data_IF_269743422489
#
_entry.id   IF_269743422489
#
_cell.length_a   1.000
_cell.length_b   1.000
_cell.length_c   1.000
_cell.angle_alpha   90.00
_cell.angle_beta   90.00
_cell.angle_gamma   90.00
#
_symmetry.space_group_name_H-M   'P 1'
#
loop_
_entity.id
_entity.type
_entity.pdbx_description
1 polymer ?
#
# COMPACT_ATOMS: atom_id res chain seq x y z
N UNK A 1 -0.69 7.01 -4.27
CA UNK A 1 -0.49 8.49 -5.30
C UNK A 1 -1.28 8.37 -6.09
N UNK A 2 -1.31 9.86 -6.75
CA UNK A 2 -2.29 10.02 -8.07
C UNK A 2 -2.03 9.46 -9.27
N UNK A 3 -0.58 9.34 -9.36
CA UNK A 3 0.28 8.68 -10.49
C UNK A 3 0.01 7.87 -11.11
N UNK A 4 -0.38 6.47 -9.44
CA UNK A 4 -0.77 5.10 -10.05
C UNK A 4 -2.47 4.86 -10.63
N UNK A 5 -2.93 5.82 -9.97
CA UNK A 5 -4.46 6.21 -10.09
C UNK A 5 -4.70 6.36 -11.30
N UNK A 6 -4.04 7.61 -12.06
CA UNK A 6 -3.97 7.84 -13.33
C UNK A 6 -3.49 7.02 -14.78
N UNK A 7 -2.65 6.10 -14.28
CA UNK A 7 -2.15 4.82 -14.51
C UNK A 7 -3.02 3.76 -14.88
N UNK A 8 -4.01 3.66 -13.63
CA UNK A 8 -4.84 2.42 -13.65
C UNK A 8 -6.30 3.04 -14.17
N UNK A 9 -6.36 4.37 -14.28
CA UNK A 9 -7.81 4.73 -15.35
C UNK A 9 -7.25 4.68 -16.71
N UNK A 10 -6.04 5.17 -17.06
CA UNK A 10 -5.77 4.65 -18.44
C UNK A 10 -5.26 3.10 -19.17
N UNK A 11 -5.03 2.69 -18.07
CA UNK A 11 -5.42 0.89 -18.99
C UNK A 11 -6.95 0.59 -18.60
N UNK A 12 -8.06 0.80 -17.62
CA UNK A 12 -9.30 0.62 -17.59
C UNK A 12 -9.96 1.06 -18.72
N UNK A 13 -9.52 2.52 -19.17
CA UNK A 13 -9.69 3.10 -20.61
C UNK A 13 -9.36 2.31 -22.24
N UNK A 14 -7.95 2.05 -21.85
CA UNK A 14 -7.99 1.39 -22.99
C UNK A 14 -9.12 0.02 -23.23
N UNK A 15 -8.89 -0.85 -21.93
CA UNK A 15 -9.11 -2.20 -21.84
C UNK A 15 -10.83 -1.73 -22.03
N UNK A 16 -11.77 -1.00 -21.92
CA UNK A 16 -12.89 -0.79 -22.32
C UNK A 16 -12.93 -0.09 -23.87
N UNK A 17 -12.49 0.97 -24.46
CA UNK A 17 -11.88 0.69 -25.69
C UNK A 17 -11.87 -0.24 -26.87
N UNK A 18 -11.02 -1.00 -26.38
CA UNK A 18 -10.62 -2.70 -27.05
C UNK A 18 -12.00 -3.47 -26.83
N UNK A 19 -12.66 -3.66 -25.80
CA UNK A 19 -13.91 -4.35 -25.70
C UNK A 19 -15.36 -3.95 -26.65
N UNK A 20 -15.12 -2.44 -26.80
CA UNK A 20 -15.79 -1.89 -27.80
C UNK A 20 -15.59 -1.90 -29.27
N UNK A 21 -14.23 -2.12 -29.59
CA UNK A 21 -13.85 -2.56 -30.48
C UNK A 21 -13.51 -3.78 -31.09
N UNK A 22 -13.76 -4.77 -30.03
CA UNK A 22 -14.24 -6.63 -30.41
C UNK A 22 -15.40 -6.83 -30.40
N UNK A 23 -16.41 -5.99 -29.60
CA UNK A 23 -17.72 -6.23 -30.40
C UNK A 23 -18.44 -6.04 -31.31
N UNK A 24 -17.52 -5.12 -31.67
CA UNK A 24 -18.15 -4.15 -32.79
C UNK A 24 -17.41 -4.98 -34.21
N UNK A 25 -16.10 -5.34 -33.88
CA UNK A 25 -15.74 -6.81 -34.94
C UNK A 25 -16.77 -7.89 -35.25
N UNK A 26 -17.49 -8.17 -33.74
CA UNK A 26 -18.21 -9.92 -33.95
C UNK A 26 -19.46 -9.44 -34.83
N UNK A 27 -20.00 -7.98 -34.25
CA UNK A 27 -21.41 -7.89 -34.92
C UNK A 27 -21.02 -7.43 -36.43
N UNK A 28 -19.47 -6.95 -36.80
CA UNK A 28 -19.60 -6.52 -38.02
C UNK A 28 -19.02 -8.27 -39.19
N UNK A 29 -19.18 -9.07 -38.39
CA UNK A 29 -18.39 -10.51 -39.53
C UNK A 29 -20.28 -10.75 -39.96
N UNK A 30 -20.12 -10.48 -41.39
CA UNK A 30 -21.10 -11.05 -42.32
C UNK A 30 -20.45 -12.01 -42.97
N UNK A 31 -21.07 -13.05 -43.54
CA UNK A 31 -21.48 -14.88 -43.84
C UNK A 31 -20.19 -14.73 -44.88
N UNK A 32 -19.24 -14.20 -44.74
CA UNK A 32 -17.97 -14.87 -46.28
C UNK A 32 -16.59 -15.03 -45.00
N UNK A 33 -16.50 -16.14 -44.76
CA UNK A 33 -15.51 -16.69 -44.01
C UNK A 33 -14.07 -15.68 -44.50
N UNK A 34 -13.59 -16.15 -45.95
CA UNK A 34 -12.27 -16.25 -46.53
C UNK A 34 -11.66 -14.49 -46.86
N UNK A 35 -12.76 -13.37 -46.73
CA UNK A 35 -12.49 -12.17 -46.50
C UNK A 35 -12.15 -11.48 -44.60
N UNK A 36 -12.72 -12.78 -44.00
CA UNK A 36 -12.47 -12.15 -42.71
C UNK A 36 -11.19 -13.15 -41.93
N UNK A 37 -10.68 -13.90 -42.46
CA UNK A 37 -9.64 -14.29 -42.19
C UNK A 37 -8.36 -13.91 -42.77
N UNK A 38 -8.50 -13.23 -43.50
CA UNK A 38 -7.65 -12.34 -44.84
C UNK A 38 -7.30 -10.78 -43.94
N UNK A 39 -8.42 -10.34 -43.51
CA UNK A 39 -8.20 -8.89 -42.91
C UNK A 39 -7.78 -9.11 -41.48
N UNK A 40 -8.22 -10.53 -40.84
CA UNK A 40 -7.65 -10.87 -39.15
C UNK A 40 -5.72 -11.00 -39.25
N UNK A 41 -5.61 -11.55 -40.55
CA UNK A 41 -4.06 -12.01 -40.50
C UNK A 41 -2.93 -11.03 -41.16
N UNK A 42 -3.54 -10.22 -42.26
CA UNK A 42 -2.60 -10.02 -43.32
C UNK A 42 -2.37 -8.17 -42.83
N UNK A 43 -3.08 -7.33 -42.05
CA UNK A 43 -3.56 -6.30 -42.00
C UNK A 43 -3.61 -5.54 -43.35
N UNK A 44 -5.10 -6.19 -43.68
CA UNK A 44 -5.74 -6.06 -45.18
C UNK A 44 -5.95 -4.67 -45.82
N UNK A 45 -5.17 -4.43 -46.78
CA UNK A 45 -4.81 -2.99 -47.90
C UNK A 45 -5.75 -2.75 -47.77
N UNK A 46 -6.20 -1.34 -48.05
CA UNK A 46 -7.02 -0.63 -48.34
C UNK A 46 -8.70 -0.01 -47.79
N UNK A 47 -9.03 -0.49 -46.82
CA UNK A 47 -10.09 0.48 -45.69
C UNK A 47 -9.48 0.62 -44.69
N UNK A 48 -8.93 2.25 -44.34
CA UNK A 48 -8.15 2.75 -43.03
C UNK A 48 -9.05 3.04 -41.81
N UNK A 49 -9.39 1.15 -41.55
CA UNK A 49 -9.43 0.74 -40.46
C UNK A 49 -8.60 -0.33 -39.83
N UNK A 50 -7.74 0.51 -39.14
CA UNK A 50 -6.52 -0.26 -38.39
C UNK A 50 -6.65 -1.49 -38.02
N UNK A 51 -6.20 -2.84 -37.92
CA UNK A 51 -6.94 -3.94 -37.41
C UNK A 51 -6.49 -4.26 -36.02
N UNK A 52 -7.45 -4.53 -35.50
CA UNK A 52 -7.68 -4.36 -33.84
C UNK A 52 -6.69 -5.27 -33.29
N UNK A 53 -6.28 -6.23 -34.06
CA UNK A 53 -5.86 -7.21 -33.62
C UNK A 53 -4.12 -7.24 -33.45
N UNK A 54 -3.59 -6.26 -34.51
CA UNK A 54 -2.13 -5.91 -34.75
C UNK A 54 -2.40 -4.92 -33.34
N UNK A 55 -2.12 -5.81 -32.37
CA UNK A 55 -1.22 -5.41 -30.94
C UNK A 55 -0.54 -4.25 -31.47
N UNK A 56 -0.52 -2.92 -31.05
CA UNK A 56 0.77 -2.22 -30.36
C UNK A 56 1.95 -2.33 -30.16
N UNK A 57 2.90 -3.18 -30.12
CA UNK A 57 3.81 -3.93 -29.10
C UNK A 57 4.60 -2.66 -28.60
N UNK A 58 4.74 -2.62 -27.56
CA UNK A 58 4.86 -1.38 -26.99
C UNK A 58 6.47 -1.20 -27.10
N UNK A 59 6.70 -0.11 -27.16
CA UNK A 59 7.88 0.58 -27.34
C UNK A 59 9.26 0.13 -27.08
N UNK A 60 9.29 -0.23 -25.47
CA UNK A 60 10.39 -1.06 -25.14
C UNK A 60 10.52 -2.47 -25.54
N UNK A 61 9.43 -3.32 -26.68
CA UNK A 61 9.58 -4.58 -26.64
C UNK A 61 9.90 -4.54 -28.10
N UNK A 62 9.08 -3.58 -28.90
CA UNK A 62 9.43 -3.48 -29.97
C UNK A 62 10.37 -3.54 -31.44
N UNK A 63 10.79 -4.50 -31.90
CA UNK A 63 11.96 -4.96 -32.53
C UNK A 63 12.68 -5.90 -31.78
N UNK A 64 12.31 -6.09 -30.62
CA UNK A 64 13.26 -7.56 -29.89
C UNK A 64 12.89 -8.76 -30.51
N UNK A 65 13.78 -9.78 -30.84
CA UNK A 65 13.66 -11.09 -30.70
C UNK A 65 13.40 -11.73 -29.72
N UNK A 66 12.97 -13.46 -29.64
CA UNK A 66 12.23 -14.03 -28.81
C UNK A 66 13.45 -14.39 -27.69
N UNK A 67 14.29 -14.08 -28.22
CA UNK A 67 15.79 -14.79 -27.05
C UNK A 67 15.84 -13.47 -26.12
N UNK A 68 15.69 -12.20 -27.05
CA UNK A 68 16.08 -10.75 -26.38
C UNK A 68 15.16 -10.49 -25.48
N UNK A 69 13.74 -10.83 -25.75
CA UNK A 69 12.57 -10.66 -25.01
C UNK A 69 12.47 -11.36 -23.80
N UNK A 70 13.24 -12.76 -23.88
CA UNK A 70 12.94 -13.39 -22.71
C UNK A 70 14.70 -12.77 -21.99
N UNK A 71 15.42 -12.26 -22.55
CA UNK A 71 16.71 -11.85 -21.66
C UNK A 71 16.35 -10.76 -21.14
N UNK A 72 15.39 -9.69 -21.53
CA UNK A 72 15.03 -8.67 -20.76
C UNK A 72 13.61 -9.04 -19.75
N UNK A 73 12.94 -10.20 -19.84
CA UNK A 73 12.22 -10.77 -18.75
C UNK A 73 13.32 -11.17 -17.73
N UNK A 74 14.25 -11.68 -17.73
CA UNK A 74 15.03 -12.36 -16.69
C UNK A 74 15.58 -11.10 -15.96
N UNK A 75 15.75 -10.45 -16.71
CA UNK A 75 16.33 -8.74 -15.88
C UNK A 75 15.80 -8.30 -15.60
N UNK A 76 14.47 -7.77 -15.51
CA UNK A 76 13.32 -7.50 -14.76
C UNK A 76 12.67 -8.13 -13.42
N UNK A 77 12.70 -9.33 -13.66
CA UNK A 77 12.73 -10.61 -12.67
C UNK A 77 13.75 -10.07 -11.99
N UNK A 78 14.98 -10.45 -11.72
CA UNK A 78 16.01 -10.35 -11.34
C UNK A 78 15.76 -8.69 -10.11
N UNK A 79 15.33 -7.42 -11.17
CA UNK A 79 15.26 -6.69 -10.37
C UNK A 79 14.39 -6.45 -9.34
N UNK A 80 13.03 -6.91 -9.63
CA UNK A 80 11.62 -7.38 -8.79
C UNK A 80 12.46 -8.30 -7.49
N UNK A 81 13.31 -9.17 -7.69
CA UNK A 81 13.64 -9.72 -6.96
C UNK A 81 14.63 -9.27 -5.85
N UNK A 82 15.27 -8.15 -6.13
CA UNK A 82 16.41 -7.37 -5.77
C UNK A 82 15.24 -6.26 -4.96
N UNK A 83 14.26 -5.49 -5.34
CA UNK A 83 12.95 -5.05 -4.62
C UNK A 83 12.80 -6.02 -3.82
N UNK A 84 11.97 -7.01 -3.89
CA UNK A 84 11.48 -7.86 -2.39
C UNK A 84 12.45 -7.78 -1.14
N UNK A 85 14.03 -8.29 -1.48
CA UNK A 85 14.44 -8.56 -0.82
C UNK A 85 15.01 -7.06 0.17
N UNK A 86 15.05 -5.85 -1.10
CA UNK A 86 15.27 -4.69 -0.04
C UNK A 86 13.65 -4.18 1.09
N UNK A 87 12.31 -4.91 0.40
CA UNK A 87 11.42 -4.72 1.37
C UNK A 87 11.15 -5.50 2.79
N UNK A 88 11.62 -6.74 2.32
CA UNK A 88 11.92 -7.64 2.93
C UNK A 88 12.80 -7.02 4.60
N UNK A 89 13.76 -6.65 3.92
CA UNK A 89 14.77 -6.03 5.19
C UNK A 89 14.17 -4.63 5.76
N UNK A 90 13.27 -3.78 5.14
CA UNK A 90 13.06 -2.83 6.06
C UNK A 90 11.44 -3.67 6.78
N UNK A 91 10.54 -4.49 6.59
CA UNK A 91 9.57 -5.09 7.44
C UNK A 91 10.15 -5.70 8.15
N UNK A 92 11.46 -6.30 8.11
CA UNK A 92 12.10 -6.83 9.64
C UNK A 92 12.62 -5.88 10.48
N UNK A 93 13.01 -4.76 9.81
CA UNK A 93 13.34 -3.64 10.59
C UNK A 93 11.96 -3.38 11.38
N UNK A 94 11.22 -3.03 10.74
CA UNK A 94 9.99 -2.39 11.34
C UNK A 94 8.88 -3.59 12.37
N UNK A 95 8.86 -5.04 12.25
CA UNK A 95 9.24 -5.84 13.60
C UNK A 95 9.29 -5.41 14.52
N UNK A 96 11.32 -5.26 14.43
CA UNK A 96 11.97 -5.06 15.90
C UNK A 96 11.86 -3.42 16.04
N UNK A 97 11.34 -2.69 15.70
CA UNK A 97 10.70 -1.42 16.31
C UNK A 97 9.71 -1.80 17.03
N UNK A 98 8.75 -2.17 16.27
CA UNK A 98 6.95 -2.90 16.58
C UNK A 98 7.40 -3.43 17.98
N UNK A 99 8.15 -4.59 18.69
CA UNK A 99 8.76 -5.08 19.45
C UNK A 99 9.16 -4.37 20.37
N UNK A 100 9.92 -3.54 20.15
CA UNK A 100 10.78 -2.44 20.91
C UNK A 100 9.71 -1.43 21.72
N UNK A 101 8.55 -0.99 20.96
CA UNK A 101 7.75 -0.18 20.92
C UNK A 101 6.78 -1.01 21.87
N UNK A 102 6.58 -2.05 21.71
CA UNK A 102 5.64 -3.05 22.87
C UNK A 102 6.31 -2.87 24.03
N UNK A 103 7.76 -3.34 24.38
CA UNK A 103 8.39 -3.32 25.54
C UNK A 103 8.82 -2.05 26.22
N UNK A 104 8.72 -1.12 25.43
CA UNK A 104 8.27 0.12 26.15
C UNK A 104 7.31 0.51 26.73
N UNK A 105 6.23 -0.13 26.15
CA UNK A 105 4.68 0.88 26.82
C UNK A 105 4.25 -0.30 28.01
N UNK A 106 5.05 -1.65 28.17
CA UNK A 106 4.55 -2.21 29.28
C UNK A 106 5.22 -1.58 29.74
N UNK A 107 6.95 -1.43 30.02
CA UNK A 107 8.04 -1.00 31.22
C UNK A 107 6.77 0.25 30.87
N UNK A 108 6.33 1.11 30.74
CA UNK A 108 5.89 2.50 30.71
C UNK A 108 4.37 2.25 31.53
N UNK A 109 3.61 1.07 31.29
CA UNK A 109 2.84 0.79 31.82
C UNK A 109 3.09 0.51 33.56
N UNK A 110 3.77 -0.24 33.43
CA UNK A 110 4.60 -0.38 35.07
C UNK A 110 5.04 0.72 36.24
N UNK A 111 5.47 1.59 35.49
CA UNK A 111 6.11 2.88 35.90
C UNK A 111 4.63 4.20 36.04
N UNK A 112 3.56 3.53 35.52
CA UNK A 112 2.46 4.61 35.80
C UNK A 112 2.01 3.79 36.71
N UNK A 113 2.03 2.60 37.21
CA UNK A 113 0.88 1.83 38.28
C UNK A 113 1.93 2.41 40.09
N UNK A 114 3.53 2.47 39.27
CA UNK A 114 4.11 2.83 40.57
C UNK A 114 3.84 4.09 40.96
N UNK A 115 3.40 4.99 39.73
CA UNK A 115 3.65 6.38 39.88
C UNK A 115 2.31 6.95 40.52
N UNK A 116 1.22 5.78 40.26
CA UNK A 116 0.19 5.64 41.30
C UNK A 116 -0.36 5.77 43.07
N UNK A 117 0.54 4.35 42.96
CA UNK A 117 0.47 4.11 44.60
C UNK A 117 1.32 5.35 45.14
N UNK A 118 2.46 5.61 44.07
CA UNK A 118 3.07 6.86 45.04
C UNK A 118 2.19 7.79 45.57
N UNK A 119 1.27 8.57 44.18
CA UNK A 119 0.31 9.83 44.48
C UNK A 119 -0.52 9.21 45.64
N UNK A 120 -1.17 7.84 46.02
CA UNK A 120 -2.04 7.39 46.60
C UNK A 120 -1.36 7.85 48.11
N UNK A 121 -0.46 7.04 48.38
CA UNK A 121 0.34 7.02 49.33
C UNK A 121 0.74 8.99 50.09
N UNK A 122 1.23 9.75 49.10
CA UNK A 122 1.31 11.25 49.15
C UNK A 122 -0.20 11.90 49.82
N UNK A 123 -1.19 11.21 49.01
CA UNK A 123 -2.27 12.00 49.68
C UNK A 123 -3.14 11.63 50.92
N UNK A 124 -2.61 10.21 51.03
CA UNK A 124 -2.82 9.51 52.44
C UNK A 124 -2.11 10.78 53.52
N UNK A 125 -0.85 10.65 53.23
CA UNK A 125 -0.11 11.31 54.37
C UNK A 125 0.06 13.15 53.90
N UNK A 126 -0.67 13.53 53.18
CA UNK A 126 -0.83 14.97 53.52
C UNK A 126 -2.51 14.92 53.67
N UNK A 127 -3.51 14.37 54.01
CA UNK A 127 -4.73 14.06 54.95
C UNK A 127 -4.48 14.12 55.89
N UNK A 128 -3.49 13.18 56.74
CA UNK A 128 -2.83 13.13 57.47
C UNK A 128 -2.01 14.26 58.54
N UNK A 129 -0.92 14.92 57.98
CA UNK A 129 -0.87 16.15 57.84
C UNK A 129 -1.66 17.04 58.58
N UNK A 130 -2.53 17.23 57.71
CA UNK A 130 -3.65 18.25 57.59
C UNK A 130 -4.69 18.13 58.63
N UNK A 131 -4.90 16.77 59.00
CA UNK A 131 -5.82 16.64 60.45
C UNK A 131 -5.04 16.60 61.76
N UNK A 132 -3.30 16.93 60.87
CA UNK A 132 -2.82 17.05 62.70
C UNK A 132 -2.77 19.02 62.77
N UNK A 133 -2.49 19.37 61.70
CA UNK A 133 -2.26 20.81 61.51
C UNK A 133 -3.80 21.77 62.13
N UNK A 134 -4.84 20.94 61.80
CA UNK A 134 -6.18 21.27 62.38
C UNK A 134 -6.50 20.95 63.74
N UNK A 135 -5.57 20.25 64.53
CA UNK A 135 -5.41 19.74 66.24
C UNK A 135 -4.61 20.59 66.51
N UNK A 136 -3.64 21.22 65.84
CA UNK A 136 -2.51 21.82 66.44
C UNK A 136 -3.07 23.65 66.55
N UNK A 137 -4.10 23.71 65.29
CA UNK A 137 -4.56 25.16 65.36
C UNK A 137 -5.77 25.35 66.29
N UNK A 138 -6.81 24.18 67.01
CA UNK A 138 -7.62 24.11 68.08
C UNK A 138 -7.15 23.99 69.06
N UNK A 139 -5.73 23.76 69.37
CA UNK A 139 -5.10 23.79 70.65
C UNK A 139 -4.57 25.17 70.98
N UNK A 140 -3.73 25.64 69.88
CA UNK A 140 -3.57 26.99 69.95
C UNK A 140 -4.62 28.06 70.42
N UNK A 141 -5.80 27.85 69.79
CA UNK A 141 -6.87 28.80 69.84
C UNK A 141 -7.58 28.94 71.39
N UNK A 142 -7.23 27.45 71.35
CA UNK A 142 -7.83 26.90 73.54
C UNK A 142 -6.88 27.76 74.32
N UNK A 143 -5.61 28.12 74.26
CA UNK A 143 -4.52 28.81 75.01
C UNK A 143 -4.34 29.98 75.13
N UNK A 144 -5.21 30.71 74.63
CA UNK A 144 -5.16 32.21 74.40
C UNK A 144 -6.67 32.71 75.37
#
# INVERSE_FOLDING_TARGET
TQLEGDRRQNLVDDLLTRHKQLEASYRNEGPEPDMSRSSLMAGGAKRGVPNPWLLEESEETRGLGFDELRQQQRRIIEEQDAGLDALSSIISRQKQMGQEIGNELDEQNEIIDDLTNLVESTDDRLRSQTRHVRVVDKKSTSCG
#
